data_IF_953450061020
#
_entry.id   IF_953450061020
#
_cell.length_a   1.000
_cell.length_b   1.000
_cell.length_c   1.000
_cell.angle_alpha   90.00
_cell.angle_beta   90.00
_cell.angle_gamma   90.00
#
_symmetry.space_group_name_H-M   'P 1'
#
loop_
_entity.id
_entity.type
_entity.pdbx_description
1 polymer ?
#
# COMPACT_ATOMS: atom_id res chain seq x y z
N UNK A 1 -9.07 -18.82 14.83
CA UNK A 1 -8.23 -18.85 13.59
C UNK A 1 -7.44 -17.46 14.29
N UNK A 2 -6.43 -17.50 14.57
CA UNK A 2 -5.39 -16.58 14.92
C UNK A 2 -4.91 -15.48 13.58
N UNK A 3 -5.97 -14.41 13.92
CA UNK A 3 -6.05 -14.30 12.40
C UNK A 3 -4.89 -13.30 12.30
N UNK A 4 -3.90 -12.83 11.24
CA UNK A 4 -3.23 -12.59 11.08
C UNK A 4 -3.18 -10.60 11.26
N UNK A 5 -2.29 -10.30 12.18
CA UNK A 5 -2.35 -8.66 13.25
C UNK A 5 -1.24 -8.15 12.16
N UNK A 6 -1.77 -6.85 12.38
CA UNK A 6 -0.81 -5.82 12.08
C UNK A 6 0.91 -5.71 12.42
N UNK A 7 0.95 -6.64 13.70
CA UNK A 7 2.15 -6.70 14.11
C UNK A 7 3.10 -7.83 13.66
N UNK A 8 2.14 -8.97 13.13
CA UNK A 8 3.05 -9.85 12.33
C UNK A 8 3.08 -9.46 11.28
N UNK A 9 2.55 -8.58 10.44
CA UNK A 9 2.33 -7.91 9.10
C UNK A 9 3.59 -7.00 9.33
N UNK A 10 3.94 -6.30 10.34
CA UNK A 10 5.61 -5.52 10.33
C UNK A 10 6.15 -6.36 10.52
N UNK A 11 6.18 -7.60 11.26
CA UNK A 11 7.55 -8.22 11.53
C UNK A 11 7.78 -9.12 10.20
N UNK A 12 6.65 -9.49 9.52
CA UNK A 12 7.27 -9.88 8.23
C UNK A 12 7.70 -9.07 7.05
N UNK A 13 7.55 -7.48 7.33
CA UNK A 13 8.00 -6.51 6.58
C UNK A 13 8.79 -6.30 7.18
N UNK A 14 9.64 -6.09 8.21
CA UNK A 14 10.72 -6.02 8.92
C UNK A 14 11.70 -7.11 8.55
N UNK A 15 11.97 -8.61 8.57
CA UNK A 15 12.59 -9.34 8.04
C UNK A 15 12.98 -9.30 6.47
N UNK A 16 12.01 -8.95 5.98
CA UNK A 16 12.60 -8.61 4.31
C UNK A 16 13.21 -7.43 4.24
N UNK A 17 12.17 -6.61 4.24
CA UNK A 17 12.66 -5.09 4.38
C UNK A 17 13.68 -4.09 5.16
N UNK A 18 14.83 -4.23 4.69
CA UNK A 18 15.94 -3.04 5.93
C UNK A 18 15.85 -1.72 5.27
N UNK A 19 15.81 -1.50 4.30
CA UNK A 19 15.92 -0.28 4.04
C UNK A 19 14.71 0.50 4.46
N UNK A 20 14.66 2.12 5.33
CA UNK A 20 14.00 2.58 6.12
C UNK A 20 12.89 3.68 5.25
N UNK A 21 13.73 3.70 3.72
CA UNK A 21 12.88 4.17 2.58
C UNK A 21 11.37 3.28 2.18
N UNK A 22 12.11 2.33 1.95
CA UNK A 22 10.78 0.95 1.65
C UNK A 22 10.03 0.94 3.03
N UNK A 23 10.40 0.89 3.94
CA UNK A 23 9.60 0.70 5.20
C UNK A 23 8.57 1.86 5.15
N UNK A 24 9.16 3.38 5.28
CA UNK A 24 8.51 4.60 4.75
C UNK A 24 7.56 4.78 3.95
N UNK A 25 7.46 4.26 2.44
CA UNK A 25 7.00 3.89 2.07
C UNK A 25 5.67 2.80 2.03
N UNK A 26 6.11 1.65 2.65
CA UNK A 26 5.08 0.90 2.96
C UNK A 26 4.01 1.17 4.30
N UNK A 27 4.46 2.05 5.24
CA UNK A 27 3.51 3.12 5.96
C UNK A 27 2.76 3.76 5.38
N UNK A 28 3.50 4.77 4.77
CA UNK A 28 2.68 5.43 4.02
C UNK A 28 1.21 5.27 3.17
N UNK A 29 1.80 4.30 1.95
CA UNK A 29 0.77 3.49 1.35
C UNK A 29 -0.31 2.73 2.45
N UNK A 30 0.13 2.10 3.59
CA UNK A 30 -0.82 1.57 4.71
C UNK A 30 -1.81 2.49 4.87
N UNK A 31 -1.23 3.60 5.73
CA UNK A 31 -2.42 5.10 6.12
C UNK A 31 -3.27 4.99 4.93
N UNK A 32 -2.77 5.55 4.03
CA UNK A 32 -3.80 5.93 2.52
C UNK A 32 -4.81 4.92 2.47
N UNK A 33 -4.56 3.32 2.51
CA UNK A 33 -5.51 1.94 2.64
C UNK A 33 -6.63 2.50 3.69
N UNK A 34 -6.08 2.51 4.56
CA UNK A 34 -6.75 2.83 5.52
C UNK A 34 -7.71 3.71 6.11
N UNK A 35 -7.56 4.68 5.53
CA UNK A 35 -8.50 6.22 5.63
C UNK A 35 -9.35 5.98 4.40
N UNK A 36 -9.22 5.03 3.04
CA UNK A 36 -10.13 4.31 1.94
C UNK A 36 -11.07 3.27 2.74
N UNK A 37 -10.63 2.81 3.30
CA UNK A 37 -11.41 1.56 4.01
C UNK A 37 -12.12 2.18 4.93
N UNK A 38 -12.11 3.11 5.88
CA UNK A 38 -12.46 3.61 6.96
C UNK A 38 -13.78 4.19 6.67
N UNK A 39 -13.53 5.13 5.24
CA UNK A 39 -14.55 5.62 3.83
C UNK A 39 -15.11 4.81 3.76
N UNK A 40 -14.74 3.64 3.16
CA UNK A 40 -15.55 2.59 2.29
C UNK A 40 -16.55 2.05 3.17
N UNK A 41 -16.05 2.06 4.11
CA UNK A 41 -16.82 1.25 5.32
C UNK A 41 -18.25 1.61 6.22
N UNK A 42 -18.12 3.28 6.22
CA UNK A 42 -19.11 4.25 6.47
C UNK A 42 -19.85 4.37 5.27
N UNK A 43 -19.56 4.26 3.70
CA UNK A 43 -20.69 4.24 2.81
C UNK A 43 -21.21 3.33 2.56
N UNK A 44 -20.59 2.02 3.38
CA UNK A 44 -21.57 0.99 3.26
C UNK A 44 -22.32 0.59 4.44
N UNK A 45 -22.27 1.68 5.47
CA UNK A 45 -23.25 1.30 6.31
C UNK A 45 -22.52 0.28 7.09
N UNK A 46 -21.16 0.02 7.77
CA UNK A 46 -20.82 -1.55 8.26
C UNK A 46 -21.35 -1.10 9.51
N UNK A 47 -21.15 -1.77 10.29
CA UNK A 47 -21.14 -1.63 12.16
C UNK A 47 -19.39 -2.03 12.17
N UNK A 48 -19.26 -1.23 13.80
CA UNK A 48 -17.91 -1.06 14.14
C UNK A 48 -16.93 -2.13 13.96
N UNK A 49 -17.40 -3.41 14.45
CA UNK A 49 -17.04 -4.73 14.56
C UNK A 49 -16.21 -4.80 13.27
N UNK A 50 -16.89 -4.91 11.80
CA UNK A 50 -16.89 -5.10 10.40
C UNK A 50 -16.09 -4.05 10.01
N UNK A 51 -16.63 -3.11 10.58
CA UNK A 51 -15.47 -1.90 9.87
C UNK A 51 -14.16 -1.98 10.52
N UNK A 52 -13.90 -2.22 11.87
CA UNK A 52 -12.43 -2.71 12.15
C UNK A 52 -11.76 -3.74 11.15
N UNK A 53 -12.30 -4.63 11.16
CA UNK A 53 -12.20 -6.07 10.46
C UNK A 53 -11.60 -5.88 9.18
N UNK A 54 -12.02 -4.34 8.25
CA UNK A 54 -12.25 -4.25 7.11
C UNK A 54 -11.07 -3.31 7.10
N UNK A 55 -10.70 -2.12 8.05
CA UNK A 55 -9.79 -1.54 8.08
C UNK A 55 -8.43 -2.44 8.32
N UNK A 56 -8.38 -3.24 9.15
CA UNK A 56 -7.34 -4.36 9.37
C UNK A 56 -6.98 -4.83 8.16
N UNK A 57 -7.43 -5.24 7.62
CA UNK A 57 -7.83 -6.21 6.33
C UNK A 57 -6.77 -4.91 5.39
N UNK A 58 -7.14 -4.00 5.06
CA UNK A 58 -6.68 -2.68 4.12
C UNK A 58 -4.87 -1.90 4.75
N UNK A 59 -4.93 -2.46 5.95
CA UNK A 59 -3.62 -1.63 6.66
C UNK A 59 -2.82 -3.27 6.51
N UNK A 60 -2.91 -4.59 6.45
CA UNK A 60 -2.40 -5.64 6.40
C UNK A 60 -1.63 -5.25 4.80
N UNK A 61 -2.99 -5.46 3.83
CA UNK A 61 -2.60 -5.76 2.52
C UNK A 61 -1.29 -4.26 2.11
N UNK A 62 -1.71 -2.55 2.23
CA UNK A 62 -0.75 -1.58 2.20
C UNK A 62 0.64 -2.01 2.71
N UNK A 63 0.90 -2.24 3.70
CA UNK A 63 2.06 -2.53 4.93
C UNK A 63 2.88 -3.53 3.74
N UNK A 64 2.40 -5.01 3.30
CA UNK A 64 3.22 -5.94 2.78
C UNK A 64 3.32 -5.78 1.20
N UNK A 65 2.85 -4.72 0.73
CA UNK A 65 2.36 -4.65 -0.88
C UNK A 65 4.04 -5.13 -1.46
N UNK A 66 4.54 -4.41 -0.90
CA UNK A 66 6.37 -4.68 -1.39
C UNK A 66 7.20 -4.84 -0.75
N UNK A 67 6.60 -5.91 0.65
CA UNK A 67 7.83 -6.40 1.66
C UNK A 67 8.57 -7.26 0.82
N UNK A 68 8.74 -7.85 -0.04
CA UNK A 68 9.68 -8.90 -0.88
C UNK A 68 10.56 -8.11 -2.02
N UNK A 69 10.21 -6.84 -2.15
CA UNK A 69 11.09 -5.97 -2.98
C UNK A 69 12.50 -5.71 -3.11
N UNK A 70 12.42 -6.02 -2.10
CA UNK A 70 14.43 -5.09 -1.31
C UNK A 70 14.82 -6.41 -1.94
N UNK A 71 14.55 -7.61 -1.49
CA UNK A 71 15.55 -9.16 -2.03
C UNK A 71 14.44 -9.69 -3.11
N UNK A 72 13.99 -9.18 -3.57
CA UNK A 72 13.17 -10.12 -5.00
C UNK A 72 12.86 -9.38 -5.98
N UNK A 73 13.95 -8.04 -6.20
CA UNK A 73 13.53 -6.33 -7.01
C UNK A 73 13.26 -6.89 -9.06
N UNK A 74 13.26 -8.01 -9.06
CA UNK A 74 12.70 -8.36 -10.53
C UNK A 74 11.44 -8.64 -10.82
N UNK A 75 11.05 -8.22 -12.12
CA UNK A 75 9.78 -8.48 -12.75
C UNK A 75 9.39 -10.01 -12.52
N UNK A 76 9.74 -10.80 -12.55
CA UNK A 76 9.95 -12.53 -12.75
C UNK A 76 9.72 -12.87 -11.18
N UNK A 77 10.44 -11.72 -9.78
CA UNK A 77 9.68 -12.23 -8.64
C UNK A 77 9.06 -11.52 -8.06
N UNK A 78 9.50 -10.50 -8.12
CA UNK A 78 8.52 -9.62 -7.28
C UNK A 78 7.00 -9.02 -8.06
N UNK A 79 5.84 -9.77 -7.63
CA UNK A 79 5.46 -9.98 -5.86
C UNK A 79 4.98 -11.32 -5.72
N UNK A 80 5.46 -12.34 -6.96
CA UNK A 80 5.49 -13.75 -7.14
C UNK A 80 6.08 -14.70 -5.56
N UNK A 81 7.28 -14.33 -5.92
CA UNK A 81 7.63 -14.93 -4.75
C UNK A 81 7.36 -14.47 -3.11
N UNK A 82 6.76 -13.02 -3.05
CA UNK A 82 5.71 -12.45 -1.68
C UNK A 82 4.22 -13.45 -1.86
N UNK A 83 4.14 -13.63 -2.95
CA UNK A 83 2.88 -13.90 -2.42
C UNK A 83 2.69 -15.63 -2.18
N UNK A 84 4.12 -16.43 -2.98
CA UNK A 84 4.04 -17.33 -2.28
C UNK A 84 4.56 -17.74 -0.60
N UNK A 85 5.30 -16.78 0.26
CA UNK A 85 5.67 -16.90 1.33
C UNK A 85 4.29 -16.38 2.21
N UNK A 86 3.37 -15.43 1.67
CA UNK A 86 2.10 -14.83 2.20
C UNK A 86 0.94 -15.97 2.42
N UNK A 87 1.08 -17.16 1.17
CA UNK A 87 0.46 -18.37 1.51
C UNK A 87 0.97 -19.32 2.40
N UNK A 88 2.34 -19.74 3.02
CA UNK A 88 2.82 -20.57 3.60
C UNK A 88 2.78 -19.83 4.90
N UNK A 89 2.54 -18.35 4.77
CA UNK A 89 2.26 -17.64 6.19
C UNK A 89 0.73 -18.27 6.99
N UNK A 90 0.00 -18.07 5.68
CA UNK A 90 -1.59 -18.16 6.27
C UNK A 90 -2.29 -16.76 5.75
N UNK A 91 -1.84 -16.06 5.07
CA UNK A 91 -2.43 -14.92 4.41
C UNK A 91 -3.37 -14.86 3.91
N UNK A 92 -4.92 -14.74 3.33
CA UNK A 92 -6.24 -14.67 2.88
C UNK A 92 -5.96 -14.30 1.52
N UNK A 93 -6.79 -15.55 0.79
CA UNK A 93 -6.09 -15.21 -0.42
C UNK A 93 -6.69 -13.20 -1.18
N UNK A 94 -7.66 -13.08 -0.70
CA UNK A 94 -8.10 -11.88 -1.11
C UNK A 94 -7.33 -10.83 -0.94
N UNK A 95 -6.32 -10.58 0.36
CA UNK A 95 -5.46 -9.60 0.35
C UNK A 95 -4.24 -10.09 -0.37
N UNK A 96 -3.84 -11.84 -0.39
CA UNK A 96 -2.32 -12.08 -1.78
C UNK A 96 -2.99 -11.47 -3.16
N UNK A 97 -4.31 -11.89 -3.52
CA UNK A 97 -4.73 -11.67 -4.67
C UNK A 97 -4.58 -9.76 -4.82
N UNK A 98 -4.60 -8.81 -3.92
CA UNK A 98 -4.69 -7.56 -3.74
C UNK A 98 -3.04 -6.93 -4.19
N UNK A 99 -2.37 -7.79 -3.21
CA UNK A 99 -0.96 -7.68 -3.64
C UNK A 99 -0.49 -7.82 -5.03
N UNK A 100 -0.74 -9.06 -5.40
CA UNK A 100 -0.41 -9.23 -6.64
C UNK A 100 -0.82 -8.31 -7.64
N UNK A 101 -2.22 -7.59 -7.95
CA UNK A 101 -2.86 -6.90 -8.64
C UNK A 101 -2.40 -5.30 -8.62
N UNK A 102 -1.54 -5.15 -7.83
CA UNK A 102 -0.66 -3.99 -7.96
C UNK A 102 -0.05 -3.78 -9.11
N UNK A 103 0.99 -5.08 -9.20
CA UNK A 103 1.97 -4.50 -10.45
C UNK A 103 1.00 -4.99 -11.76
N UNK A 104 0.98 -4.41 -12.72
CA UNK A 104 0.32 -4.14 -13.80
C UNK A 104 0.99 -5.46 -14.75
N UNK A 105 2.08 -5.89 -14.42
CA UNK A 105 2.81 -6.78 -15.30
C UNK A 105 2.11 -8.31 -14.91
N UNK A 106 1.98 -8.53 -13.79
CA UNK A 106 1.10 -9.75 -13.43
C UNK A 106 0.02 -10.58 -14.02
N UNK A 107 -0.60 -9.18 -15.23
CA UNK A 107 -1.65 -9.75 -15.58
C UNK A 107 -2.93 -9.74 -14.56
N UNK A 108 -3.22 -9.61 -13.21
CA UNK A 108 -4.36 -9.64 -12.52
C UNK A 108 -4.82 -8.70 -12.22
N UNK A 109 -5.95 -8.41 -13.08
CA UNK A 109 -7.16 -7.52 -13.12
C UNK A 109 -7.84 -6.87 -11.83
N UNK A 110 -8.02 -5.61 -11.96
CA UNK A 110 -8.07 -4.75 -10.57
C UNK A 110 -9.40 -5.06 -10.63
N UNK A 111 -10.01 -5.91 -9.56
CA UNK A 111 -12.14 -6.40 -9.37
C UNK A 111 -12.70 -5.29 -7.99
N UNK A 112 -11.74 -5.75 -7.10
CA UNK A 112 -12.42 -5.44 -5.71
C UNK A 112 -12.15 -3.96 -5.38
N UNK A 113 -12.69 -3.41 -4.76
CA UNK A 113 -12.62 -1.77 -4.11
C UNK A 113 -10.61 -1.78 -3.60
N UNK A 114 -10.92 -2.94 -2.93
CA UNK A 114 -9.07 -2.78 -2.20
C UNK A 114 -7.95 -3.22 -3.13
N UNK A 115 -8.35 -4.11 -3.98
CA UNK A 115 -7.22 -3.87 -5.18
C UNK A 115 -6.98 -2.56 -5.94
N UNK A 116 -8.28 -1.76 -6.42
CA UNK A 116 -7.90 -0.93 -7.02
C UNK A 116 -7.82 0.61 -5.69
N UNK A 117 -7.91 0.37 -4.85
CA UNK A 117 -7.73 1.60 -3.88
C UNK A 117 -5.94 1.29 -3.28
N UNK A 118 -5.44 -0.19 -2.92
CA UNK A 118 -4.02 -0.47 -3.03
C UNK A 118 -3.11 0.23 -4.18
N UNK A 119 -3.38 -0.16 -5.50
CA UNK A 119 -2.74 0.59 -6.85
C UNK A 119 -2.82 1.91 -6.76
N UNK A 120 -4.12 2.69 -6.53
CA UNK A 120 -4.02 3.98 -6.57
C UNK A 120 -3.20 4.96 -5.23
N UNK A 121 -3.37 4.51 -3.87
CA UNK A 121 -2.49 4.60 -2.84
C UNK A 121 -1.28 4.59 -3.04
N UNK A 122 -0.56 3.59 -3.67
CA UNK A 122 0.98 3.24 -4.19
C UNK A 122 1.32 3.89 -4.42
N UNK A 123 1.03 4.17 -5.84
CA UNK A 123 1.88 5.84 -6.40
C UNK A 123 1.16 7.25 -5.98
N UNK A 124 0.27 7.36 -5.12
CA UNK A 124 0.01 8.32 -4.83
C UNK A 124 1.16 8.49 -3.26
N UNK A 125 1.08 7.79 -2.75
CA UNK A 125 1.75 7.71 -1.43
C UNK A 125 3.82 8.10 -1.79
N UNK A 126 3.99 7.80 -3.26
CA UNK A 126 4.96 8.03 -3.84
C UNK A 126 5.38 9.15 -3.61
N UNK A 127 3.96 9.57 -4.82
CA UNK A 127 4.12 11.34 -5.44
C UNK A 127 3.93 12.58 -4.28
N UNK A 128 3.20 11.79 -3.05
CA UNK A 128 2.87 12.87 -1.86
C UNK A 128 4.95 12.92 -1.53
N UNK A 129 4.90 11.87 -1.22
CA UNK A 129 6.73 12.44 -0.77
C UNK A 129 7.52 13.07 -1.16
N UNK A 130 7.33 12.59 -2.45
CA UNK A 130 8.08 13.15 -4.01
C UNK A 130 8.07 14.81 -3.34
N UNK A 131 6.41 15.32 -3.30
CA UNK A 131 5.58 16.73 -3.31
C UNK A 131 6.16 17.48 -2.24
N UNK A 132 6.73 16.36 -1.00
CA UNK A 132 6.93 16.63 0.15
C UNK A 132 8.78 17.66 0.04
N UNK A 133 9.79 16.26 -0.60
CA UNK A 133 10.84 16.89 -0.68
C UNK A 133 11.64 17.65 -1.67
N UNK A 134 10.41 18.13 -2.20
CA UNK A 134 10.92 19.62 -3.08
C UNK A 134 10.53 21.11 -2.23
N UNK A 135 10.09 21.05 -1.29
CA UNK A 135 9.77 21.60 -0.15
C UNK A 135 10.46 22.17 0.53
N UNK A 136 10.98 23.84 0.85
CA UNK A 136 12.28 23.81 1.96
C UNK A 136 12.32 23.32 3.28
N UNK A 137 11.25 22.91 3.29
CA UNK A 137 11.21 21.97 4.83
C UNK A 137 11.22 20.47 4.73
N UNK A 138 11.09 20.01 3.73
CA UNK A 138 10.59 18.78 3.63
C UNK A 138 9.94 17.56 4.11
N UNK A 139 8.80 18.67 4.29
CA UNK A 139 8.02 18.38 5.60
C UNK A 139 6.63 17.92 4.91
N UNK A 140 5.97 16.48 5.86
CA UNK A 140 4.25 16.34 4.89
C UNK A 140 3.44 17.40 5.50
N UNK A 141 3.94 18.22 6.64
CA UNK A 141 2.93 19.04 7.45
C UNK A 141 2.65 20.08 6.46
N UNK A 142 3.72 20.60 5.72
CA UNK A 142 2.99 21.26 4.50
C UNK A 142 2.57 21.16 3.36
N UNK A 143 1.89 19.66 3.23
CA UNK A 143 1.80 19.31 1.84
C UNK A 143 0.40 19.34 2.01
N UNK A 144 -0.47 20.11 0.88
CA UNK A 144 -1.92 19.98 0.89
C UNK A 144 -3.29 19.30 -0.08
N UNK A 145 -3.57 19.14 0.13
CA UNK A 145 -4.67 18.45 -1.89
C UNK A 145 -4.48 19.45 -2.89
N UNK A 146 -4.07 20.91 -2.68
CA UNK A 146 -3.74 22.32 -3.40
C UNK A 146 -2.94 21.95 -3.79
N UNK A 147 -1.63 21.81 -2.92
CA UNK A 147 -0.29 21.84 -3.82
C UNK A 147 -0.09 20.23 -4.49
N UNK A 148 -0.89 19.33 -4.30
CA UNK A 148 -0.34 17.56 -4.72
C UNK A 148 -1.24 17.84 -6.40
N UNK A 149 -2.38 18.49 -5.92
CA UNK A 149 -3.15 18.55 -7.97
C UNK A 149 -2.60 19.52 -8.50
N UNK A 150 -1.95 20.26 -8.10
CA UNK A 150 -0.88 21.40 -9.18
C UNK A 150 0.36 20.61 -9.19
N UNK A 151 0.95 19.99 -8.76
CA UNK A 151 2.07 19.19 -9.17
C UNK A 151 1.81 17.99 -10.20
N UNK A 152 0.44 17.61 -9.89
CA UNK A 152 0.33 16.55 -10.42
C UNK A 152 -0.21 16.97 -12.39
N UNK A 153 -0.24 18.28 -12.60
CA UNK A 153 0.02 19.30 -13.76
C UNK A 153 1.01 19.56 -14.15
N UNK A 154 2.37 19.59 -13.71
CA UNK A 154 3.68 19.32 -14.41
C UNK A 154 4.23 17.94 -14.54
N UNK A 155 4.03 17.86 -15.84
CA UNK A 155 3.93 16.78 -16.75
C UNK A 155 5.52 16.63 -15.95
N UNK A 156 6.68 17.44 -16.27
CA UNK A 156 8.31 16.99 -15.95
C UNK A 156 8.34 16.16 -14.51
N UNK A 157 7.70 16.67 -13.29
CA UNK A 157 7.57 16.12 -12.15
C UNK A 157 6.86 14.91 -12.04
N UNK A 158 5.48 14.60 -12.46
CA UNK A 158 4.45 13.75 -12.38
C UNK A 158 5.36 12.50 -13.83
N UNK A 159 5.97 12.80 -14.33
CA UNK A 159 7.10 11.54 -15.53
C UNK A 159 7.29 10.44 -14.37
N UNK A 160 7.82 10.50 -13.77
CA UNK A 160 8.15 9.11 -12.89
C UNK A 160 7.21 8.65 -11.83
N UNK A 161 5.62 8.81 -12.04
CA UNK A 161 4.77 8.54 -11.14
C UNK A 161 4.09 7.95 -11.92
#
# INVERSE_FOLDING_TARGET
MSGQSRESAWSLLTEYTQSESLRKHARAVEACVRAYARKFAQEQGLDSDAAAELEKKYSITGLLHDFDYERFPTPEEHPYVGNKILEERGYPEDVRRAIMSHADYTGVQRQTHMEKVLFACDELAGFITATALVKPSKSLAEVDAKSIRKKMKDKAFARSV
#
